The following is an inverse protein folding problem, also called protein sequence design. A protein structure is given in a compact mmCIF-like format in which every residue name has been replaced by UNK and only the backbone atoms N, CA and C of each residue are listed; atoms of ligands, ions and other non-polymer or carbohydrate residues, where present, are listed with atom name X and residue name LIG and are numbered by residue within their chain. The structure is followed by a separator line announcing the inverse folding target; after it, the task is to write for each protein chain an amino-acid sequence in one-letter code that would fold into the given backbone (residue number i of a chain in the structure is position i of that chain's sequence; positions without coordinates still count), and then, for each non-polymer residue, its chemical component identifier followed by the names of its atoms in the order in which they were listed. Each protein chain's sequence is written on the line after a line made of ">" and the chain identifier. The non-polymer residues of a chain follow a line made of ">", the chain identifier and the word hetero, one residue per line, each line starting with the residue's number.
data_IF_473252900386
#
_entry.id   IF_473252900386
#
_cell.length_a   1.000
_cell.length_b   1.000
_cell.length_c   1.000
_cell.angle_alpha   90.00
_cell.angle_beta   90.00
_cell.angle_gamma   90.00
#
_symmetry.space_group_name_H-M   'P 1'
#
loop_
_entity.id
_entity.type
_entity.pdbx_description
1 polymer ?
#
# COMPACT_ATOMS: atom_id res chain seq x y z
N UNK A 1 11.94 11.02 15.41
CA UNK A 1 10.99 9.69 15.29
C UNK A 1 11.05 9.85 13.34
N UNK A 2 11.93 8.91 12.52
CA UNK A 2 11.61 8.52 11.35
C UNK A 2 10.44 8.17 10.41
N UNK A 3 10.35 8.49 9.27
CA UNK A 3 9.55 7.70 8.63
C UNK A 3 10.03 6.66 7.55
N UNK A 4 9.59 5.59 7.56
CA UNK A 4 9.66 4.67 7.26
C UNK A 4 9.52 4.63 5.28
N UNK A 5 9.80 4.78 4.59
CA UNK A 5 9.31 4.41 3.00
C UNK A 5 9.47 3.18 2.39
N UNK A 6 8.06 1.94 2.53
CA UNK A 6 8.36 0.63 2.17
C UNK A 6 7.89 0.70 0.72
N UNK A 7 8.55 0.53 -0.19
CA UNK A 7 8.79 0.25 -1.75
C UNK A 7 8.79 -1.05 -2.74
N UNK A 8 7.86 -1.14 -3.76
CA UNK A 8 8.02 -2.44 -4.48
C UNK A 8 8.73 -2.04 -5.23
N UNK A 9 9.76 -2.45 -5.59
CA UNK A 9 10.50 -1.82 -7.26
C UNK A 9 9.92 -1.65 -8.45
N UNK A 10 8.86 -3.26 -8.50
CA UNK A 10 8.25 -3.49 -9.52
C UNK A 10 7.21 -2.79 -9.35
N UNK A 11 6.41 -1.84 -8.79
CA UNK A 11 4.99 -1.41 -8.87
C UNK A 11 5.61 -0.16 -9.75
N UNK A 12 3.94 -0.24 -10.94
CA UNK A 12 3.49 0.70 -11.07
C UNK A 12 4.12 0.84 -12.97
N UNK A 13 4.90 -0.26 -12.86
CA UNK A 13 5.56 -0.63 -14.23
C UNK A 13 6.95 -0.01 -13.69
N UNK A 14 7.46 -0.23 -12.82
CA UNK A 14 9.03 0.26 -12.31
C UNK A 14 9.48 1.58 -12.27
N UNK A 15 8.01 1.94 -11.90
CA UNK A 15 8.44 3.94 -11.89
C UNK A 15 8.42 4.23 -10.16
N UNK A 16 8.40 3.27 -8.93
CA UNK A 16 8.14 3.69 -7.46
C UNK A 16 9.39 4.08 -7.25
N UNK A 17 10.59 3.25 -7.34
CA UNK A 17 11.67 4.00 -7.31
C UNK A 17 12.39 5.24 -8.18
N UNK A 18 11.86 5.23 -9.29
CA UNK A 18 12.28 6.54 -9.61
C UNK A 18 11.13 7.64 -9.27
N UNK A 19 9.65 7.21 -8.74
CA UNK A 19 9.58 8.55 -8.12
C UNK A 19 9.60 8.66 -6.44
N UNK A 20 10.26 7.92 -5.92
CA UNK A 20 11.21 7.90 -4.64
C UNK A 20 11.82 9.09 -4.97
N UNK A 21 13.35 8.69 -6.03
CA UNK A 21 14.46 9.52 -6.05
C UNK A 21 14.41 10.67 -6.55
N UNK A 22 12.93 10.73 -7.77
CA UNK A 22 12.77 12.41 -8.06
C UNK A 22 11.92 12.90 -6.92
N UNK A 23 10.94 12.85 -6.39
CA UNK A 23 9.76 13.19 -6.16
C UNK A 23 10.17 12.83 -4.43
N UNK A 24 9.79 11.97 -3.81
CA UNK A 24 9.30 11.71 -2.56
C UNK A 24 10.60 12.00 -1.15
N UNK A 25 11.99 11.30 -2.16
CA UNK A 25 13.01 12.04 -1.36
C UNK A 25 13.36 13.30 -1.27
N UNK A 26 13.44 14.16 -2.68
CA UNK A 26 13.22 15.80 -2.68
C UNK A 26 12.53 16.71 -1.51
N UNK A 27 11.05 15.67 -1.56
CA UNK A 27 10.50 16.68 -0.59
C UNK A 27 10.28 16.77 1.03
N UNK A 28 10.56 15.17 1.19
CA UNK A 28 11.14 15.08 2.69
C UNK A 28 12.58 15.82 3.08
N UNK A 29 13.36 16.01 2.46
CA UNK A 29 14.48 16.41 2.21
C UNK A 29 14.52 18.00 2.59
N UNK A 30 13.18 19.08 1.18
CA UNK A 30 12.98 19.91 1.55
C UNK A 30 12.33 20.41 3.17
N UNK A 31 11.87 19.52 3.92
CA UNK A 31 11.12 18.79 5.28
C UNK A 31 11.79 18.92 5.93
N UNK A 32 12.91 18.53 6.09
CA UNK A 32 14.11 18.45 6.91
C UNK A 32 14.33 16.99 7.50
N UNK A 33 13.12 15.65 6.70
CA UNK A 33 12.83 14.69 7.37
C UNK A 33 13.93 13.69 6.61
N UNK A 34 14.49 12.90 7.40
CA UNK A 34 15.41 11.91 6.79
C UNK A 34 14.39 10.47 6.59
N UNK A 35 13.95 10.19 5.36
CA UNK A 35 13.73 9.02 5.31
C UNK A 35 13.99 7.73 5.24
N UNK A 36 13.64 6.87 5.41
CA UNK A 36 14.12 5.28 5.55
C UNK A 36 13.60 4.82 4.73
N UNK A 37 14.28 4.18 3.34
CA UNK A 37 13.62 3.24 2.59
C UNK A 37 13.93 2.02 2.61
N UNK A 38 13.06 1.14 2.49
CA UNK A 38 12.81 -0.02 2.53
C UNK A 38 12.55 -0.85 1.58
N UNK A 39 13.02 -1.47 0.58
CA UNK A 39 12.63 -1.82 -0.88
C UNK A 39 11.75 -3.34 -0.39
N UNK A 40 10.92 -3.98 -1.24
CA UNK A 40 10.54 -5.10 -1.43
C UNK A 40 11.43 -6.06 -2.14
N UNK A 41 11.90 -7.15 -1.46
CA UNK A 41 12.78 -8.05 -2.45
C UNK A 41 12.24 -9.58 -3.01
N UNK A 42 10.85 -9.63 -2.36
CA UNK A 42 10.41 -11.01 -3.18
C UNK A 42 8.80 -10.88 -2.87
N UNK A 43 7.82 -11.60 -2.91
CA UNK A 43 6.60 -11.96 -2.96
C UNK A 43 6.63 -12.44 -0.74
N UNK A 44 5.30 -11.30 -0.51
CA UNK A 44 4.52 -11.14 0.76
C UNK A 44 6.24 -10.71 1.83
N UNK A 45 7.04 -9.86 0.92
CA UNK A 45 8.18 -9.32 2.19
C UNK A 45 7.36 -8.14 2.82
N UNK A 46 6.34 -7.71 2.89
CA UNK A 46 5.79 -6.58 3.33
C UNK A 46 5.10 -7.34 4.83
N UNK A 47 4.65 -8.17 4.29
CA UNK A 47 3.80 -9.14 5.31
C UNK A 47 4.51 -9.15 7.04
N UNK A 48 5.75 -10.21 6.11
CA UNK A 48 6.89 -10.63 7.03
C UNK A 48 7.73 -9.17 7.81
N UNK A 49 7.83 -7.76 6.80
CA UNK A 49 8.06 -6.62 7.59
C UNK A 49 7.60 -6.26 8.73
N UNK A 50 5.93 -5.94 8.15
CA UNK A 50 4.57 -5.58 9.20
C UNK A 50 5.03 -6.33 10.71
N UNK A 51 5.33 -7.88 10.27
CA UNK A 51 4.94 -8.50 11.52
C UNK A 51 5.82 -8.05 12.44
N UNK A 52 7.41 -8.18 11.96
CA UNK A 52 8.75 -8.28 12.42
C UNK A 52 8.59 -6.49 12.93
N UNK A 53 8.53 -5.16 12.14
CA UNK A 53 9.12 -4.22 12.51
C UNK A 53 8.52 -3.61 13.73
N UNK A 54 9.90 -3.17 14.61
CA UNK A 54 9.81 -1.89 15.70
C UNK A 54 8.85 -0.87 15.03
N UNK A 55 7.34 -0.56 15.18
CA UNK A 55 6.94 0.53 14.71
C UNK A 55 6.67 1.91 15.52
N UNK A 56 7.42 1.20 16.70
CA UNK A 56 8.02 2.71 18.06
C UNK A 56 9.33 3.28 17.38
N UNK A 57 9.90 3.02 16.82
CA UNK A 57 11.15 3.81 15.95
C UNK A 57 10.47 4.63 15.21
N UNK A 58 9.86 4.62 14.51
CA UNK A 58 8.89 5.53 13.04
C UNK A 58 8.16 6.52 13.77
N UNK A 59 7.51 7.66 13.23
CA UNK A 59 6.94 8.35 13.19
C UNK A 59 4.96 8.05 12.69
N UNK A 60 5.82 7.63 11.14
CA UNK A 60 4.94 6.54 10.43
C UNK A 60 5.58 5.91 9.51
N UNK A 61 4.99 4.69 9.02
CA UNK A 61 5.16 3.74 7.77
C UNK A 61 4.15 4.34 6.41
N UNK A 62 4.86 4.03 5.36
CA UNK A 62 4.13 4.58 4.59
C UNK A 62 4.63 4.20 3.04
N UNK A 63 3.95 3.29 2.35
CA UNK A 63 3.81 2.44 1.58
C UNK A 63 4.08 2.99 -0.28
N UNK A 64 5.10 2.77 -0.73
CA UNK A 64 5.06 3.80 -2.51
C UNK A 64 5.05 2.10 -3.10
N UNK A 65 3.95 2.17 -3.32
CA UNK A 65 3.13 1.40 -4.35
C UNK A 65 1.84 1.44 -4.68
N UNK A 66 0.76 0.51 -5.08
CA UNK A 66 -0.66 0.44 -5.40
C UNK A 66 -1.24 -0.41 -3.60
N UNK A 67 -2.97 -0.43 -3.49
CA UNK A 67 -2.94 -0.94 -2.72
C UNK A 67 -2.30 -2.56 -2.30
N UNK A 68 -1.88 -3.59 -2.88
CA UNK A 68 -1.63 -4.70 -2.47
C UNK A 68 -0.37 -5.04 -1.52
N UNK A 69 0.32 -3.75 -1.54
CA UNK A 69 1.38 -3.66 -0.71
C UNK A 69 1.07 -3.22 0.93
N UNK A 70 0.24 -1.88 0.73
CA UNK A 70 -0.26 -1.70 1.69
C UNK A 70 -1.21 -3.06 2.49
N UNK A 71 -2.00 -3.58 1.71
CA UNK A 71 -2.31 -4.82 2.13
C UNK A 71 -1.89 -5.61 2.98
N UNK A 72 -0.48 -6.15 2.21
CA UNK A 72 0.29 -7.29 2.97
C UNK A 72 1.15 -6.39 4.34
N UNK A 73 1.10 -5.21 4.69
CA UNK A 73 2.03 -4.80 5.91
C UNK A 73 0.73 -4.46 6.48
N UNK A 74 -0.57 -4.58 6.57
CA UNK A 74 -1.63 -4.47 7.31
C UNK A 74 -1.52 -5.51 8.01
N UNK A 75 -2.11 -6.61 6.94
CA UNK A 75 -1.96 -7.77 7.28
C UNK A 75 -0.67 -9.05 8.24
N UNK A 76 0.33 -8.58 7.59
CA UNK A 76 1.39 -8.78 8.58
C UNK A 76 1.45 -7.84 10.24
N UNK A 77 0.98 -6.45 10.25
CA UNK A 77 0.74 -6.10 11.26
C UNK A 77 -0.01 -6.32 12.67
N UNK A 78 -1.51 -6.50 11.87
CA UNK A 78 -2.20 -8.03 12.39
C UNK A 78 -2.70 -9.43 12.96
N UNK A 79 -1.40 -9.61 12.31
CA UNK A 79 -0.50 -11.08 12.86
C UNK A 79 0.18 -11.43 13.88
N UNK A 80 0.46 -10.01 14.58
CA UNK A 80 1.23 -9.75 15.90
C UNK A 80 0.52 -9.95 16.80
N UNK A 81 1.44 -10.52 18.32
CA UNK A 81 0.64 -10.68 19.17
C UNK A 81 0.13 -9.43 19.98
N UNK A 82 0.85 -8.20 19.72
CA UNK A 82 0.76 -6.70 19.76
C UNK A 82 -0.01 -6.28 18.97
N UNK A 83 -0.52 -7.07 18.33
CA UNK A 83 -1.07 -5.99 16.68
C UNK A 83 -2.07 -4.91 17.38
N UNK A 84 -2.93 -5.23 18.62
CA UNK A 84 -4.00 -4.13 19.03
C UNK A 84 -3.64 -2.58 19.46
N UNK A 85 -1.92 -2.54 19.66
CA UNK A 85 -0.72 -1.05 19.88
C UNK A 85 -0.26 -1.05 18.57
N UNK A 86 0.12 -1.63 17.66
CA UNK A 86 0.54 -1.77 16.86
C UNK A 86 0.03 -1.11 15.53
N UNK A 87 -1.13 -1.93 15.17
CA UNK A 87 -2.08 -1.28 14.63
C UNK A 87 -2.23 0.48 14.37
N UNK A 88 -2.15 0.87 15.86
CA UNK A 88 -2.45 2.40 15.87
C UNK A 88 -1.33 3.05 15.77
N UNK A 89 -0.35 2.74 15.13
CA UNK A 89 0.70 3.10 14.67
C UNK A 89 0.39 3.92 12.88
N UNK A 90 0.45 5.31 12.84
CA UNK A 90 0.17 5.96 11.47
C UNK A 90 0.83 4.84 10.24
N UNK A 91 -0.40 4.84 9.61
CA UNK A 91 0.20 3.63 7.83
C UNK A 91 -0.26 4.77 6.75
N UNK A 92 0.43 4.94 6.12
CA UNK A 92 0.20 5.63 4.89
C UNK A 92 0.22 5.36 3.02
N UNK A 93 -0.04 5.37 2.61
CA UNK A 93 0.19 5.54 1.07
C UNK A 93 0.44 6.34 0.05
N UNK A 94 1.55 6.48 -0.63
CA UNK A 94 1.91 7.44 -1.86
C UNK A 94 1.62 6.37 -2.98
N UNK A 95 0.73 6.82 -3.68
CA UNK A 95 0.23 6.11 -4.96
C UNK A 95 1.51 6.03 -6.13
N UNK A 96 1.77 4.81 -6.19
CA UNK A 96 2.68 4.47 -6.93
C UNK A 96 2.41 3.51 -8.20
N UNK A 97 1.22 2.48 -7.77
CA UNK A 97 0.48 1.33 -9.05
C UNK A 97 -0.20 1.68 -9.75
N UNK A 98 -0.95 0.31 -10.20
CA UNK A 98 -2.08 1.07 -11.55
C UNK A 98 -3.53 0.99 -11.00
N UNK A 99 -3.85 0.44 -9.71
CA UNK A 99 -4.91 0.86 -8.92
C UNK A 99 -4.30 1.26 -7.49
N UNK A 100 -4.54 2.50 -7.25
CA UNK A 100 -4.74 3.26 -6.11
C UNK A 100 -5.63 3.61 -5.29
N UNK A 101 -6.68 2.62 -5.23
CA UNK A 101 -8.03 2.89 -4.67
C UNK A 101 -7.90 3.46 -3.51
N UNK A 102 -7.28 3.12 -2.52
CA UNK A 102 -7.31 4.11 -0.88
C UNK A 102 -6.84 5.43 -1.35
N UNK A 103 -5.40 5.44 -2.39
CA UNK A 103 -5.11 7.34 -1.77
C UNK A 103 -6.14 7.95 -2.93
N UNK A 104 -6.64 7.01 -3.92
CA UNK A 104 -7.79 8.19 -4.95
C UNK A 104 -9.61 8.65 -3.69
N UNK A 105 -9.43 7.39 -2.93
CA UNK A 105 -10.23 7.97 -1.67
C UNK A 105 -10.42 8.77 -0.83
N UNK A 106 -9.10 8.83 -0.38
CA UNK A 106 -8.43 9.87 0.31
C UNK A 106 -8.22 11.56 0.19
N UNK A 107 -8.47 11.60 -1.92
CA UNK A 107 -8.41 12.69 -2.44
C UNK A 107 -6.47 12.66 -2.88
N UNK A 108 -5.75 11.51 -2.33
CA UNK A 108 -3.97 11.18 -2.42
C UNK A 108 -3.86 11.36 -3.72
N UNK A 109 -4.48 11.75 -4.74
CA UNK A 109 -4.40 11.57 -6.39
C UNK A 109 -3.07 11.61 -7.03
N UNK A 110 -1.77 12.43 -6.47
CA UNK A 110 -0.95 12.27 -7.45
C UNK A 110 0.86 12.14 -5.67
N UNK A 111 1.80 11.49 -6.29
CA UNK A 111 3.16 11.01 -5.57
C UNK A 111 3.28 12.50 -4.67
N UNK A 112 3.37 13.50 -5.01
CA UNK A 112 3.08 15.09 -4.75
C UNK A 112 2.58 15.37 -3.33
N UNK A 113 1.15 15.17 -3.89
CA UNK A 113 0.16 15.03 -2.90
C UNK A 113 -0.18 14.04 -1.82
N UNK A 114 0.36 12.76 -2.03
CA UNK A 114 0.33 11.83 -0.85
C UNK A 114 1.74 12.29 0.25
N UNK A 115 2.72 12.63 -0.98
CA UNK A 115 4.08 12.68 0.43
C UNK A 115 4.09 13.95 0.99
N UNK A 116 3.35 15.09 0.48
CA UNK A 116 2.80 16.46 0.97
C UNK A 116 1.92 15.80 1.90
N UNK A 117 1.16 15.04 2.24
CA UNK A 117 -0.10 14.33 3.47
C UNK A 117 1.05 13.70 4.36
N UNK A 118 1.80 13.16 4.15
CA UNK A 118 3.09 12.37 4.73
C UNK A 118 3.50 13.06 5.78
N UNK A 119 4.49 14.46 5.16
CA UNK A 119 5.49 15.67 5.23
C UNK A 119 4.10 16.11 6.45
N UNK A 120 2.64 16.64 6.29
CA UNK A 120 1.62 16.96 7.33
C UNK A 120 1.87 15.77 8.63
N UNK A 121 1.54 15.24 8.07
CA UNK A 121 1.53 14.01 9.71
C UNK A 121 -0.04 13.85 9.97
N UNK A 122 -1.09 14.60 9.39
CA UNK A 122 -2.21 14.41 10.14
C UNK A 122 -2.71 12.94 9.85
N UNK A 123 -3.41 12.48 10.73
CA UNK A 123 -4.02 10.79 10.83
C UNK A 123 -5.33 10.62 10.84
N UNK A 124 -5.91 10.02 10.04
CA UNK A 124 -7.11 9.66 10.42
C UNK A 124 -7.69 8.60 10.69
N UNK A 125 -8.52 7.76 11.76
CA UNK A 125 -9.08 6.53 12.05
C UNK A 125 -9.75 6.19 10.59
N UNK A 126 -9.07 5.02 10.48
CA UNK A 126 -9.62 4.31 9.00
C UNK A 126 -10.18 3.01 9.86
N UNK A 127 -11.01 2.47 9.31
CA UNK A 127 -12.06 0.71 9.42
C UNK A 127 -11.02 -0.33 8.29
N UNK A 128 -11.04 -1.43 9.11
CA UNK A 128 -10.65 -2.73 8.46
C UNK A 128 -11.70 -3.48 8.95
N UNK A 129 -11.90 -4.40 7.35
CA UNK A 129 -12.72 -5.37 7.77
C UNK A 129 -11.88 -6.62 7.87
N UNK A 130 -12.40 -7.44 8.65
CA UNK A 130 -11.69 -8.73 8.80
C UNK A 130 -12.94 -9.52 8.38
N UNK A 131 -12.09 -11.05 7.68
CA UNK A 131 -12.79 -11.84 7.06
C UNK A 131 -12.24 -13.40 7.51
N UNK A 132 -12.88 -14.01 7.88
CA UNK A 132 -13.03 -15.74 8.63
C UNK A 132 -12.94 -16.27 7.33
N UNK A 133 -12.17 -16.98 7.33
CA UNK A 133 -11.86 -18.28 6.14
C UNK A 133 -12.50 -19.66 6.66
N UNK A 134 -12.70 -20.80 5.97
CA UNK A 134 -13.39 -21.62 6.64
C UNK A 134 -11.88 -22.74 7.33
N UNK A 135 -10.62 -22.29 7.29
CA UNK A 135 -9.57 -22.64 7.64
C UNK A 135 -9.45 -22.45 8.92
N UNK A 136 -9.90 -21.26 9.26
CA UNK A 136 -10.39 -20.90 10.84
C UNK A 136 -9.33 -19.87 10.77
N UNK A 137 -8.69 -19.25 9.66
CA UNK A 137 -7.74 -18.18 9.76
C UNK A 137 -9.07 -17.00 9.28
N UNK A 138 -7.60 -15.80 9.52
CA UNK A 138 -8.81 -14.24 9.40
C UNK A 138 -7.61 -13.60 8.18
N UNK A 139 -8.30 -12.83 7.67
CA UNK A 139 -7.68 -12.27 6.47
C UNK A 139 -8.19 -10.13 6.65
N UNK A 140 -7.26 -8.98 6.31
CA UNK A 140 -7.84 -7.92 7.15
C UNK A 140 -7.84 -7.44 5.44
N UNK A 141 -8.81 -6.67 5.17
CA UNK A 141 -8.90 -5.95 4.10
C UNK A 141 -9.23 -4.38 4.51
N UNK A 142 -8.55 -3.49 3.49
CA UNK A 142 -8.65 -1.85 3.84
C UNK A 142 -9.56 -1.42 3.13
N UNK A 143 -9.85 -1.81 1.89
CA UNK A 143 -10.67 -1.08 1.16
C UNK A 143 -11.88 -1.60 0.07
N UNK A 144 -11.05 -2.91 -0.33
CA UNK A 144 -13.02 -3.74 -0.45
C UNK A 144 -12.54 -5.32 -0.11
N UNK A 145 -13.90 -6.19 -0.58
CA UNK A 145 -13.93 -7.60 -0.75
C UNK A 145 -14.93 -7.20 -1.76
N UNK A 146 -14.23 -8.13 -3.04
CA UNK A 146 -15.35 -8.35 -4.35
C UNK A 146 -15.18 -9.84 -4.82
N UNK A 147 -16.62 -9.71 -5.35
CA UNK A 147 -16.91 -11.72 -5.54
C UNK A 147 -17.67 -11.60 -6.91
N UNK A 148 -17.51 -12.45 -7.78
CA UNK A 148 -18.31 -12.27 -8.86
C UNK A 148 -17.95 -11.69 -9.89
N UNK A 149 -18.16 -11.55 -10.74
CA UNK A 149 -18.07 -10.17 -11.99
C UNK A 149 -16.31 -10.10 -12.03
N UNK A 150 -16.58 -8.65 -11.31
CA UNK A 150 -15.45 -8.00 -10.77
C UNK A 150 -14.64 -8.64 -10.13
N UNK A 151 -14.62 -9.04 -9.25
CA UNK A 151 -13.30 -10.37 -8.96
C UNK A 151 -12.51 -10.88 -10.19
N UNK A 152 -13.12 -11.51 -10.68
CA UNK A 152 -13.23 -12.54 -12.34
C UNK A 152 -12.30 -11.85 -12.78
N UNK A 153 -12.58 -10.25 -12.96
CA UNK A 153 -12.22 -9.16 -14.13
C UNK A 153 -10.44 -8.68 -13.43
N UNK A 154 -10.80 -8.74 -12.39
CA UNK A 154 -9.49 -8.05 -11.43
C UNK A 154 -8.07 -9.16 -11.96
N UNK A 155 -8.29 -10.51 -11.41
CA UNK A 155 -7.66 -11.37 -11.13
C UNK A 155 -7.72 -12.13 -12.81
N UNK A 156 -8.11 -11.60 -13.57
CA UNK A 156 -7.89 -12.27 -14.72
C UNK A 156 -7.22 -11.06 -15.89
N UNK A 157 -7.41 -10.37 -15.10
CA UNK A 157 -6.74 -9.13 -16.29
C UNK A 157 -5.70 -9.08 -16.09
N UNK A 158 -4.98 -9.42 -14.66
CA UNK A 158 -3.12 -9.79 -14.21
C UNK A 158 -2.33 -9.82 -15.76
N UNK A 159 -2.81 -10.45 -16.60
CA UNK A 159 -2.09 -11.48 -17.53
C UNK A 159 -1.97 -10.49 -18.59
N UNK A 160 -2.76 -8.81 -18.50
CA UNK A 160 -2.31 -7.81 -19.43
C UNK A 160 -1.94 -6.91 -18.50
N UNK A 161 -1.21 -7.10 -17.59
CA UNK A 161 -0.71 -6.29 -16.35
C UNK A 161 0.38 -4.95 -17.37
N UNK A 162 0.80 -5.92 -18.43
CA UNK A 162 1.58 -4.16 -19.19
C UNK A 162 0.80 -3.12 -19.54
N UNK A 163 -0.10 -3.55 -19.56
CA UNK A 163 -1.67 -2.21 -20.39
C UNK A 163 -1.73 -1.61 -18.97
N UNK A 164 -1.39 -1.99 -18.30
CA UNK A 164 -2.05 -0.82 -16.78
C UNK A 164 -3.34 -0.64 -16.93
N UNK A 165 -4.01 0.34 -16.54
CA UNK A 165 -5.40 0.37 -16.11
C UNK A 165 -6.74 0.07 -16.95
N UNK A 166 -5.81 0.17 -17.75
CA UNK A 166 -6.74 -0.01 -18.94
C UNK A 166 -7.32 -1.32 -19.66
N UNK A 167 -6.37 -2.47 -18.88
CA UNK A 167 -6.70 -3.84 -18.63
C UNK A 167 -7.68 -4.15 -17.91
N UNK A 168 -8.40 -3.48 -17.37
CA UNK A 168 -9.64 -3.62 -16.64
C UNK A 168 -10.94 -3.76 -17.32
N UNK A 169 -10.63 -2.56 -18.40
CA UNK A 169 -11.41 -2.30 -19.53
C UNK A 169 -11.84 -3.48 -20.34
N UNK A 170 -10.52 -4.03 -20.87
CA UNK A 170 -10.35 -5.32 -22.05
C UNK A 170 -11.08 -6.12 -21.45
N UNK A 171 -10.89 -6.85 -20.52
CA UNK A 171 -11.09 -7.63 -19.46
C UNK A 171 -12.58 -7.54 -19.06
N UNK A 172 -13.14 -6.61 -19.02
CA UNK A 172 -14.34 -6.35 -18.17
C UNK A 172 -15.32 -6.55 -19.53
N UNK A 173 -15.42 -6.46 -20.81
CA UNK A 173 -15.87 -6.32 -21.51
C UNK A 173 -15.82 -7.96 -22.75
N UNK A 174 -14.40 -8.82 -22.13
CA UNK A 174 -14.71 -10.23 -22.93
C UNK A 174 -15.43 -11.38 -21.70
N UNK A 175 -15.99 -10.41 -20.57
CA UNK A 175 -16.12 -10.99 -19.73
C UNK A 175 -18.04 -11.02 -19.80
N UNK A 176 -18.50 -10.13 -20.34
CA UNK A 176 -19.55 -9.62 -20.21
C UNK A 176 -20.15 -10.70 -21.60
#
# INVERSE_FOLDING_TARGET
>A
RRICVLANPYGGNNKALQAYERIVKPMFALARIEPELRESSHADFAYEFGQSLDLKQYAAVVTLSGDGLLHQLINGIMSRLDWQDAIKSPIGIIPCGTCNGLAKSLDLNSVEAATLAAIKGRTHAADVMAVSRPDGSVIYGHLNMLWGLIADVDIESEKLRWAGSFRMNIWGVIRL
#
